data_IF_026635889744
#
_entry.id   IF_026635889744
#
_cell.length_a   1.000
_cell.length_b   1.000
_cell.length_c   1.000
_cell.angle_alpha   90.00
_cell.angle_beta   90.00
_cell.angle_gamma   90.00
#
_symmetry.space_group_name_H-M   'P 1'
#
loop_
_entity.id
_entity.type
_entity.pdbx_description
1 polymer ?
#
# COMPACT_ATOMS: atom_id res chain seq x y z
N UNK A 1 -0.60 19.37 12.37
CA UNK A 1 -0.09 18.31 12.40
C UNK A 1 -1.23 17.55 11.59
N UNK A 2 -2.90 17.36 12.14
CA UNK A 2 -3.49 16.62 11.40
C UNK A 2 -4.43 17.03 9.89
N UNK A 3 -4.52 18.40 9.84
CA UNK A 3 -4.85 19.15 8.92
C UNK A 3 -3.26 18.65 7.54
N UNK A 4 -2.06 18.65 7.89
CA UNK A 4 -0.99 18.12 7.01
C UNK A 4 -1.08 16.49 6.56
N UNK A 5 -1.52 15.60 7.53
CA UNK A 5 -2.31 14.26 7.59
C UNK A 5 -3.27 13.90 6.50
N UNK A 6 -4.48 14.87 6.56
CA UNK A 6 -5.61 14.97 5.65
C UNK A 6 -5.16 14.87 4.44
N UNK A 7 -4.39 15.98 4.15
CA UNK A 7 -4.12 16.37 2.70
C UNK A 7 -3.46 15.78 2.05
N UNK A 8 -1.95 14.96 2.79
CA UNK A 8 -1.11 13.75 2.01
C UNK A 8 -2.35 13.03 1.45
N UNK A 9 -2.96 12.11 2.62
CA UNK A 9 -4.34 11.64 2.84
C UNK A 9 -4.77 11.52 1.28
N UNK A 10 -5.57 12.72 0.79
CA UNK A 10 -6.01 12.86 0.12
C UNK A 10 -5.00 13.27 -1.77
N UNK A 11 -4.10 13.29 -1.63
CA UNK A 11 -2.81 12.85 -2.65
C UNK A 11 -3.38 12.03 -2.67
N UNK A 12 -2.72 11.11 -1.87
CA UNK A 12 -2.69 9.29 -1.76
C UNK A 12 -3.68 8.81 -2.39
N UNK A 13 -5.13 9.00 -1.57
CA UNK A 13 -6.14 8.85 -2.80
C UNK A 13 -6.52 9.22 -4.47
N UNK A 14 -6.19 10.25 -4.51
CA UNK A 14 -6.27 10.73 -5.88
C UNK A 14 -4.91 9.87 -6.60
N UNK A 15 -3.49 9.70 -6.24
CA UNK A 15 -3.13 9.06 -7.01
C UNK A 15 -3.28 7.52 -7.29
N UNK A 16 -4.29 6.87 -5.82
CA UNK A 16 -4.21 5.23 -6.30
C UNK A 16 -5.29 5.57 -7.43
N UNK A 17 -7.00 6.37 -7.23
CA UNK A 17 -7.79 6.54 -8.57
C UNK A 17 -7.04 6.49 -10.01
N UNK A 18 -6.30 7.73 -10.44
CA UNK A 18 -5.20 7.95 -11.52
C UNK A 18 -4.39 6.62 -11.63
N UNK A 19 -4.05 5.57 -10.90
CA UNK A 19 -3.20 4.64 -11.04
C UNK A 19 -3.74 3.37 -11.18
N UNK A 20 -5.24 3.43 -11.04
CA UNK A 20 -5.74 2.19 -11.16
C UNK A 20 -5.41 0.87 -12.46
N UNK A 21 -4.70 1.06 -13.46
CA UNK A 21 -4.50 0.93 -14.61
C UNK A 21 -3.22 -0.36 -14.26
N UNK A 22 -2.52 -0.25 -13.70
CA UNK A 22 -1.04 -0.85 -13.91
C UNK A 22 -0.99 -0.97 -11.82
N UNK A 23 -1.12 -2.28 -11.71
CA UNK A 23 -1.40 -3.22 -10.28
C UNK A 23 0.14 -2.51 -9.71
N UNK A 24 0.85 -2.62 -10.29
CA UNK A 24 2.25 -2.65 -9.43
C UNK A 24 2.68 -0.79 -9.12
N UNK A 25 1.59 0.12 -9.54
CA UNK A 25 2.24 1.55 -9.40
C UNK A 25 0.59 1.85 -8.02
N UNK A 26 -0.52 0.90 -8.11
CA UNK A 26 -1.38 0.83 -6.82
C UNK A 26 -0.16 0.45 -5.66
N UNK A 27 0.33 -0.37 -5.61
CA UNK A 27 1.44 -1.51 -4.68
C UNK A 27 1.88 0.00 -4.12
N UNK A 28 2.66 0.51 -4.97
CA UNK A 28 3.86 1.60 -4.47
C UNK A 28 2.81 2.80 -3.89
N UNK A 29 1.73 3.07 -4.37
CA UNK A 29 0.57 4.58 -3.82
C UNK A 29 0.48 3.34 -2.20
N UNK A 30 -0.07 2.06 -2.19
CA UNK A 30 -1.03 1.53 -0.92
C UNK A 30 0.56 1.63 -0.02
N UNK A 31 1.46 1.12 -0.46
CA UNK A 31 2.83 1.80 0.52
C UNK A 31 3.16 3.20 1.19
N UNK A 32 2.70 3.91 0.12
CA UNK A 32 3.19 5.64 0.87
C UNK A 32 1.99 5.21 1.92
N UNK A 33 0.72 4.88 1.49
CA UNK A 33 0.06 5.40 2.42
C UNK A 33 0.04 4.79 3.93
N UNK A 34 0.30 3.65 3.79
CA UNK A 34 1.30 2.67 5.22
C UNK A 34 2.14 3.24 6.21
N UNK A 35 3.49 4.19 5.27
CA UNK A 35 4.39 4.68 5.47
C UNK A 35 3.91 6.15 6.10
N UNK A 36 2.36 6.86 5.48
CA UNK A 36 2.09 7.93 6.26
C UNK A 36 1.26 7.45 7.17
N UNK A 37 0.36 5.94 7.44
CA UNK A 37 -0.07 5.95 9.06
C UNK A 37 0.58 5.63 9.89
N UNK A 38 2.05 4.72 9.38
CA UNK A 38 2.64 4.72 10.81
C UNK A 38 3.15 5.85 11.05
N UNK A 39 3.50 6.93 10.42
CA UNK A 39 4.41 8.08 10.32
C UNK A 39 3.57 8.74 11.45
N UNK A 40 2.14 8.88 11.08
CA UNK A 40 1.07 9.59 12.14
C UNK A 40 0.36 8.90 13.70
N UNK A 41 0.92 7.29 13.37
CA UNK A 41 0.60 6.60 14.61
C UNK A 41 2.14 6.84 15.69
N UNK A 42 3.43 7.07 15.22
CA UNK A 42 4.36 7.73 15.65
C UNK A 42 4.47 9.13 16.26
N UNK A 43 3.78 10.01 15.97
CA UNK A 43 3.77 11.51 15.71
C UNK A 43 2.24 11.22 17.27
N UNK A 44 1.51 10.85 17.44
CA UNK A 44 0.56 10.39 18.17
C UNK A 44 1.13 9.46 19.63
N UNK A 45 2.08 8.63 19.66
CA UNK A 45 2.43 8.07 20.74
C UNK A 45 2.92 9.14 21.90
N UNK A 46 1.50 9.74 22.71
CA UNK A 46 1.68 9.71 24.17
C UNK A 46 1.87 7.99 24.93
N UNK A 47 2.71 8.25 25.32
CA UNK A 47 3.37 7.16 26.37
C UNK A 47 2.81 5.47 25.91
N UNK A 48 1.48 4.74 25.63
CA UNK A 48 1.76 3.49 25.40
C UNK A 48 0.75 2.85 24.07
N UNK A 49 0.59 3.72 22.89
CA UNK A 49 0.54 3.38 22.15
C UNK A 49 1.46 2.69 20.91
N UNK A 50 2.48 2.58 21.51
CA UNK A 50 3.61 1.69 20.41
C UNK A 50 3.21 0.22 20.27
N UNK A 51 2.28 -0.35 21.06
CA UNK A 51 1.67 -1.66 20.53
C UNK A 51 1.29 -1.14 19.22
N UNK A 52 0.24 -0.12 18.50
CA UNK A 52 -0.39 -0.12 17.80
C UNK A 52 0.42 0.19 16.77
N UNK A 53 1.41 0.52 16.97
CA UNK A 53 2.93 1.36 15.69
C UNK A 53 3.32 -0.20 15.00
N UNK A 54 3.79 -1.49 15.97
CA UNK A 54 4.42 -2.34 15.90
C UNK A 54 3.21 -3.51 14.69
N UNK A 55 1.86 -3.13 15.49
CA UNK A 55 0.75 -4.14 14.73
C UNK A 55 0.75 -3.43 13.36
N UNK A 56 0.52 -1.93 13.51
CA UNK A 56 0.78 -1.70 12.04
C UNK A 56 1.48 -1.87 10.67
N UNK A 57 2.85 -1.66 11.78
CA UNK A 57 4.18 -2.19 10.78
C UNK A 57 4.16 -3.88 10.08
N UNK A 58 3.60 -4.61 10.93
CA UNK A 58 3.38 -5.81 10.62
C UNK A 58 2.64 -6.30 9.61
N UNK A 59 1.52 -5.53 9.84
CA UNK A 59 0.00 -5.53 8.74
C UNK A 59 0.64 -5.25 7.46
N UNK A 60 1.18 -3.80 7.41
CA UNK A 60 1.52 -3.24 6.01
C UNK A 60 3.01 -3.81 4.97
N UNK A 61 3.48 -4.94 6.01
CA UNK A 61 4.73 -5.61 5.15
C UNK A 61 3.70 -7.05 5.11
N UNK A 62 2.80 -7.36 5.43
CA UNK A 62 1.82 -8.67 4.88
C UNK A 62 0.90 -8.09 3.59
N UNK A 63 0.09 -7.02 3.94
CA UNK A 63 -0.06 -6.57 2.48
C UNK A 63 1.10 -6.58 1.47
N UNK A 64 2.00 -6.34 1.48
CA UNK A 64 2.87 -6.13 -0.04
C UNK A 64 3.33 -7.19 -0.18
N UNK A 65 3.69 -8.25 0.63
CA UNK A 65 3.53 -9.68 0.06
C UNK A 65 2.51 -10.43 -0.36
N UNK A 66 0.75 -9.88 0.35
CA UNK A 66 -0.16 -10.71 -0.99
C UNK A 66 -0.18 -9.81 -1.90
N UNK A 67 -0.08 -8.36 -2.35
CA UNK A 67 0.01 -7.46 -3.41
C UNK A 67 1.21 -8.01 -4.26
N UNK A 68 2.48 -8.68 -3.82
CA UNK A 68 3.32 -9.19 -4.78
C UNK A 68 2.66 -10.51 -5.37
N UNK A 69 2.22 -11.49 -4.33
CA UNK A 69 1.54 -12.52 -4.57
C UNK A 69 0.76 -12.15 -5.74
N UNK A 70 -0.23 -11.69 -5.36
CA UNK A 70 -1.14 -11.22 -6.78
C UNK A 70 -0.52 -11.04 -8.06
N UNK A 71 0.53 -10.06 -7.89
CA UNK A 71 1.30 -9.57 -9.29
C UNK A 71 1.67 -10.54 -9.70
N UNK A 72 2.21 -11.62 -9.36
CA UNK A 72 2.82 -12.70 -10.09
C UNK A 72 2.08 -13.60 -10.78
N UNK A 73 1.18 -13.66 -10.05
CA UNK A 73 -0.18 -14.27 -10.18
C UNK A 73 -1.07 -14.15 -11.56
N UNK A 74 -1.14 -13.02 -11.73
CA UNK A 74 -1.65 -12.27 -12.49
C UNK A 74 -0.71 -12.21 -13.87
N UNK A 75 0.74 -11.66 -13.59
CA UNK A 75 1.96 -11.94 -15.06
C UNK A 75 1.71 -13.55 -15.31
N UNK A 76 1.88 -14.58 -14.48
CA UNK A 76 1.53 -15.99 -14.95
C UNK A 76 0.58 -16.28 -16.36
N UNK A 77 -0.59 -15.86 -15.68
CA UNK A 77 -2.10 -15.98 -16.32
C UNK A 77 -2.05 -15.18 -17.86
N UNK A 78 -1.34 -13.39 -17.60
CA UNK A 78 -1.39 -12.97 -18.88
C UNK A 78 -0.18 -13.70 -20.04
N UNK A 79 0.89 -14.33 -19.41
CA UNK A 79 2.39 -14.90 -20.16
C UNK A 79 1.45 -16.52 -20.45
N UNK A 80 0.78 -17.06 -20.16
CA UNK A 80 0.17 -18.46 -20.09
C UNK A 80 -1.23 -18.10 -21.51
N UNK A 81 -1.73 -17.09 -21.36
CA UNK A 81 -2.50 -16.62 -22.78
C UNK A 81 -1.90 -16.09 -23.56
N UNK A 82 -0.60 -15.66 -23.97
CA UNK A 82 0.27 -15.69 -25.08
C UNK A 82 0.55 -16.42 -25.33
N UNK A 83 1.08 -17.31 -25.04
CA UNK A 83 1.66 -19.17 -25.27
C UNK A 83 0.23 -19.79 -25.75
N UNK A 84 -0.60 -19.80 -25.42
CA UNK A 84 -2.26 -20.53 -25.99
C UNK A 84 -2.48 -20.11 -27.45
N UNK A 85 -1.91 -19.29 -27.42
CA UNK A 85 -2.58 -17.95 -28.79
C UNK A 85 -1.42 -18.42 -29.83
N UNK A 86 -0.60 -19.60 -30.21
CA UNK A 86 0.28 -19.79 -31.32
C UNK A 86 -0.24 -21.15 -31.98
#
# INVERSE_FOLDING_TARGET
MVFLYLYLFIIILLGFVLSLTRFLNCLIILENFNVLLLLFSLLNTLLESHIIFIVLMVVSTVEVIIGLVVLTRVWESTNSLDLVSF
#
